data_IF_954859902637
#
_entry.id   IF_954859902637
#
_cell.length_a   1.000
_cell.length_b   1.000
_cell.length_c   1.000
_cell.angle_alpha   90.00
_cell.angle_beta   90.00
_cell.angle_gamma   90.00
#
_symmetry.space_group_name_H-M   'P 1'
#
loop_
_entity.id
_entity.type
_entity.pdbx_description
1 polymer ?
#
# COMPACT_ATOMS: atom_id res chain seq x y z
N UNK A 1 8.95 11.74 10.58
CA UNK A 1 9.41 10.29 10.18
C UNK A 1 8.41 9.89 9.02
N UNK A 2 8.74 10.42 7.98
CA UNK A 2 8.11 9.99 6.78
C UNK A 2 8.49 8.58 5.85
N UNK A 3 7.87 7.28 6.39
CA UNK A 3 8.15 5.76 5.62
C UNK A 3 7.41 5.43 4.33
N UNK A 4 8.43 5.27 3.59
CA UNK A 4 7.67 4.97 2.31
C UNK A 4 8.33 3.25 1.61
N UNK A 5 7.08 2.54 0.85
CA UNK A 5 7.71 1.24 0.45
C UNK A 5 7.32 0.78 -1.10
N UNK A 6 8.83 0.71 -1.48
CA UNK A 6 8.76 0.16 -2.96
C UNK A 6 7.88 -0.78 -3.48
N UNK A 7 7.37 -1.18 -2.91
CA UNK A 7 6.37 -2.74 -3.06
C UNK A 7 5.12 -2.67 -2.79
N UNK A 8 4.41 -1.28 -2.44
CA UNK A 8 3.32 -0.59 -1.99
C UNK A 8 3.41 0.65 -3.43
N UNK A 9 4.26 1.19 -3.97
CA UNK A 9 4.72 1.88 -5.01
C UNK A 9 4.41 1.79 -6.30
N UNK A 10 5.26 0.14 -6.51
CA UNK A 10 5.40 -0.45 -7.54
C UNK A 10 4.44 -1.86 -7.48
N UNK A 11 3.64 -1.82 -7.17
CA UNK A 11 3.07 -3.43 -6.74
C UNK A 11 3.73 -4.79 -6.46
N UNK A 12 4.90 -4.82 -6.06
CA UNK A 12 6.20 -5.30 -5.38
C UNK A 12 6.18 -5.76 -4.56
N UNK A 13 5.41 -6.02 -3.91
CA UNK A 13 5.35 -6.43 -2.06
C UNK A 13 6.34 -7.27 -1.30
N UNK A 14 6.94 -8.22 -2.71
CA UNK A 14 8.24 -9.23 -2.15
C UNK A 14 9.51 -8.81 -2.59
N UNK A 15 9.35 -7.59 -2.99
CA UNK A 15 10.67 -6.83 -3.28
C UNK A 15 11.06 -6.39 -1.94
N UNK A 16 10.85 -6.16 -0.80
CA UNK A 16 10.75 -6.26 0.17
C UNK A 16 11.89 -4.12 0.98
N UNK A 17 11.64 -3.55 -0.13
CA UNK A 17 12.68 -2.11 -0.44
C UNK A 17 11.45 -1.92 0.33
N UNK A 18 12.35 -0.47 1.31
CA UNK A 18 11.55 0.80 1.60
C UNK A 18 12.20 1.73 2.31
N UNK A 19 12.04 2.74 2.27
CA UNK A 19 13.04 4.06 2.97
C UNK A 19 12.20 4.69 4.07
N UNK A 20 13.05 5.60 4.58
CA UNK A 20 12.47 6.98 5.47
C UNK A 20 13.34 8.01 5.17
N UNK A 21 12.20 9.17 5.40
CA UNK A 21 13.16 10.24 5.38
C UNK A 21 12.70 11.34 7.03
N UNK A 22 13.72 12.08 6.51
CA UNK A 22 13.47 12.97 7.90
C UNK A 22 14.79 13.74 8.06
N UNK A 23 15.10 14.79 9.34
CA UNK A 23 15.55 15.59 10.05
C UNK A 23 16.93 14.84 10.24
N UNK A 24 18.22 15.13 10.06
CA UNK A 24 19.84 14.00 10.12
C UNK A 24 19.37 13.83 11.84
N UNK A 25 19.55 14.97 12.50
CA UNK A 25 20.03 14.48 14.03
C UNK A 25 18.67 12.83 14.40
N UNK A 26 17.94 12.55 13.68
CA UNK A 26 17.00 11.18 13.76
C UNK A 26 17.45 10.36 13.35
N UNK A 27 18.21 10.32 11.73
CA UNK A 27 18.15 9.40 11.03
C UNK A 27 19.69 8.67 11.50
N UNK A 28 20.38 9.04 12.39
CA UNK A 28 21.57 7.83 13.26
C UNK A 28 20.77 6.96 13.50
N UNK A 29 19.65 7.59 14.63
CA UNK A 29 19.20 6.03 15.46
C UNK A 29 18.62 4.84 14.54
N UNK A 30 18.13 5.42 13.37
CA UNK A 30 17.55 4.27 12.85
C UNK A 30 18.73 3.61 11.62
N UNK A 31 19.62 4.34 11.30
CA UNK A 31 20.71 3.71 10.49
C UNK A 31 21.05 2.98 11.33
N UNK A 32 22.01 2.99 12.70
CA UNK A 32 22.41 2.22 13.72
C UNK A 32 21.58 0.97 14.30
N UNK A 33 20.25 1.30 14.17
CA UNK A 33 19.38 0.14 14.26
C UNK A 33 18.95 -0.86 12.97
N UNK A 34 19.27 -0.18 11.73
CA UNK A 34 19.22 -0.67 10.46
C UNK A 34 20.33 -1.70 10.07
N UNK A 35 21.61 -1.55 10.58
CA UNK A 35 22.51 -1.96 10.26
C UNK A 35 22.98 -3.14 11.79
N UNK A 36 22.43 -2.86 12.61
CA UNK A 36 22.30 -4.13 13.72
C UNK A 36 21.32 -5.20 12.78
N UNK A 37 20.08 -5.00 12.29
CA UNK A 37 19.33 -5.50 12.27
C UNK A 37 19.44 -6.73 10.92
N UNK A 38 19.48 -5.70 9.87
CA UNK A 38 19.42 -6.00 8.49
C UNK A 38 20.60 -5.98 7.88
N UNK A 39 21.58 -4.84 8.62
CA UNK A 39 22.91 -4.52 7.82
C UNK A 39 22.75 -3.90 6.63
N UNK A 40 22.31 -4.54 5.64
CA UNK A 40 21.90 -3.64 4.38
C UNK A 40 21.06 -4.59 4.08
N UNK A 41 20.20 -3.49 2.86
CA UNK A 41 19.24 -3.97 2.33
C UNK A 41 19.52 -4.63 0.77
N UNK A 42 18.63 -5.56 -0.01
CA UNK A 42 18.80 -6.59 -1.24
C UNK A 42 19.31 -5.43 -2.31
N UNK A 43 21.17 -5.61 -2.80
CA UNK A 43 21.17 -4.56 -3.75
C UNK A 43 20.27 -4.36 -5.27
N UNK A 44 20.17 -5.74 -5.66
CA UNK A 44 19.52 -5.82 -7.00
C UNK A 44 18.24 -5.24 -6.69
N UNK A 45 17.23 -5.41 -5.84
CA UNK A 45 16.05 -4.66 -5.27
C UNK A 45 16.47 -3.29 -5.26
N UNK A 46 17.01 -2.68 -4.51
CA UNK A 46 17.33 -1.51 -4.69
C UNK A 46 17.39 -0.51 -5.88
N UNK A 47 18.73 -1.29 -6.82
CA UNK A 47 18.43 -0.90 -8.22
C UNK A 47 17.55 -0.76 -9.53
N UNK A 48 16.80 -1.74 -9.27
CA UNK A 48 15.53 -1.89 -9.77
C UNK A 48 14.49 -1.15 -9.48
N UNK A 49 14.55 -0.58 -8.32
CA UNK A 49 13.51 0.37 -7.35
C UNK A 49 13.63 1.97 -7.67
N UNK A 50 15.24 2.26 -7.55
CA UNK A 50 15.85 3.42 -8.36
C UNK A 50 15.29 3.42 -9.92
N UNK A 51 15.53 2.50 -10.93
CA UNK A 51 15.28 2.79 -12.17
C UNK A 51 13.64 2.42 -12.24
N UNK A 52 12.39 2.28 -11.49
CA UNK A 52 11.80 2.37 -11.71
C UNK A 52 10.87 3.76 -11.28
N UNK A 53 11.79 4.42 -10.65
CA UNK A 53 11.18 5.53 -10.30
C UNK A 53 11.79 6.52 -11.23
N UNK A 54 12.94 6.63 -11.70
CA UNK A 54 13.25 7.59 -13.00
C UNK A 54 12.31 6.99 -14.33
N UNK A 55 12.09 6.06 -14.24
CA UNK A 55 11.16 5.21 -15.48
C UNK A 55 9.42 5.76 -15.36
N UNK A 56 9.20 5.65 -14.15
CA UNK A 56 7.61 6.15 -13.57
C UNK A 56 7.17 6.92 -14.40
N UNK A 57 7.28 8.74 -14.15
CA UNK A 57 6.80 9.15 -14.67
C UNK A 57 6.67 9.50 -16.51
N UNK A 58 7.51 8.74 -17.04
CA UNK A 58 7.41 8.72 -18.36
C UNK A 58 6.54 7.66 -19.37
N UNK A 59 6.39 6.81 -18.23
CA UNK A 59 5.13 6.07 -18.43
C UNK A 59 3.68 6.00 -18.20
N UNK A 60 3.80 7.47 -17.61
CA UNK A 60 2.83 8.03 -16.75
C UNK A 60 1.75 7.19 -15.50
N UNK A 61 2.71 6.52 -14.72
CA UNK A 61 2.87 5.33 -14.05
C UNK A 61 1.52 5.76 -12.51
N UNK A 62 2.22 6.80 -12.39
CA UNK A 62 1.10 7.29 -11.15
C UNK A 62 -0.31 7.72 -11.28
N UNK A 63 -0.55 8.47 -12.38
CA UNK A 63 -1.66 8.22 -12.72
C UNK A 63 -2.74 7.79 -13.29
N UNK A 64 -1.78 6.20 -14.23
CA UNK A 64 -2.49 5.34 -14.60
C UNK A 64 -3.26 4.24 -13.38
N UNK A 65 -1.77 3.97 -12.39
CA UNK A 65 -1.92 3.68 -10.84
C UNK A 65 -3.38 3.83 -10.22
N UNK A 66 -3.38 5.20 -10.16
CA UNK A 66 -4.67 5.77 -9.52
C UNK A 66 -6.18 5.82 -10.20
N UNK A 67 -6.24 5.67 -11.48
CA UNK A 67 -7.03 5.61 -12.28
C UNK A 67 -7.85 4.45 -12.51
N UNK A 68 -6.26 3.32 -12.79
CA UNK A 68 -6.72 1.48 -12.38
C UNK A 68 -7.39 1.65 -11.13
N UNK A 69 -7.28 2.08 -9.76
CA UNK A 69 -7.13 1.58 -8.34
C UNK A 69 -8.50 2.33 -8.57
N UNK A 70 -8.96 3.51 -8.31
CA UNK A 70 -10.01 3.97 -8.31
C UNK A 70 -11.49 2.92 -9.16
N UNK A 71 -11.03 2.99 -10.72
CA UNK A 71 -12.29 2.33 -11.27
C UNK A 71 -12.29 0.46 -10.37
N UNK A 72 -11.09 0.01 -9.80
CA UNK A 72 -11.63 -0.95 -9.12
C UNK A 72 -12.05 -0.76 -7.86
N UNK A 73 -11.76 -0.09 -7.36
CA UNK A 73 -12.67 0.33 -5.87
C UNK A 73 -14.37 1.38 -6.33
N UNK A 74 -14.76 1.40 -7.65
CA UNK A 74 -15.71 2.00 -7.85
C UNK A 74 -16.45 0.64 -8.02
N UNK A 75 -15.81 -0.26 -8.66
CA UNK A 75 -16.49 -1.43 -9.53
C UNK A 75 -17.04 -2.21 -8.05
N UNK A 76 -16.13 -2.03 -7.23
CA UNK A 76 -15.85 -3.27 -5.92
C UNK A 76 -17.28 -2.52 -5.23
N UNK A 77 -17.34 -1.47 -4.91
CA UNK A 77 -18.14 -0.73 -3.84
C UNK A 77 -19.74 -0.85 -4.18
N UNK A 78 -19.88 -1.45 -5.95
CA UNK A 78 -21.35 -1.29 -6.25
C UNK A 78 -22.35 -1.98 -5.69
N UNK A 79 -21.48 -3.44 -4.98
CA UNK A 79 -22.36 -4.65 -4.41
C UNK A 79 -22.84 -4.19 -3.17
N UNK A 80 -22.10 -3.08 -2.35
CA UNK A 80 -22.52 -2.40 -0.92
C UNK A 80 -23.39 -1.31 -0.77
N UNK A 81 -23.53 -0.64 -2.04
CA UNK A 81 -24.83 -0.13 -2.73
C UNK A 81 -26.15 -0.79 -2.51
N UNK A 82 -26.25 -1.84 -3.84
CA UNK A 82 -27.09 -2.56 -3.56
C UNK A 82 -27.17 -3.59 -2.88
N UNK A 83 -26.45 -3.94 -1.55
CA UNK A 83 -26.69 -4.59 -0.44
C UNK A 83 -27.59 -3.70 0.61
N UNK A 84 -27.30 -2.21 0.71
CA UNK A 84 -27.78 -1.18 1.40
C UNK A 84 -26.82 -1.62 2.50
N UNK A 85 -25.43 -1.75 2.25
CA UNK A 85 -24.74 -1.90 3.62
C UNK A 85 -23.74 -0.73 3.44
N UNK A 86 -23.49 0.21 4.53
CA UNK A 86 -22.71 1.52 5.27
C UNK A 86 -21.57 0.91 4.87
N UNK A 87 -20.72 1.49 3.81
CA UNK A 87 -19.29 1.50 3.62
C UNK A 87 -18.73 2.94 3.89
N UNK A 88 -16.97 2.75 4.41
CA UNK A 88 -16.30 3.62 3.75
C UNK A 88 -15.80 4.06 2.60
N UNK A 89 -16.27 4.91 1.57
CA UNK A 89 -15.55 4.94 0.04
C UNK A 89 -14.57 5.15 0.12
N UNK A 90 -13.30 4.87 -0.01
CA UNK A 90 -11.58 4.66 0.15
C UNK A 90 -11.16 6.12 -0.76
N UNK A 91 -10.56 6.85 -0.34
CA UNK A 91 -10.09 8.14 -0.39
C UNK A 91 -8.47 7.54 -0.89
N UNK A 92 -8.18 6.57 -0.71
CA UNK A 92 -6.60 5.79 -1.30
C UNK A 92 -6.38 4.62 -0.73
N UNK A 93 -5.57 3.92 -1.24
CA UNK A 93 -5.11 2.65 -1.40
C UNK A 93 -6.19 1.17 -2.03
N UNK A 94 -5.89 0.00 -1.53
CA UNK A 94 -7.00 -0.82 -1.91
C UNK A 94 -8.28 -1.83 -1.11
N UNK A 95 -7.83 -1.22 -0.02
CA UNK A 95 -8.98 -1.56 1.10
C UNK A 95 -10.40 -0.79 1.21
N UNK A 96 -11.33 -1.46 1.65
CA UNK A 96 -12.63 -0.65 1.83
C UNK A 96 -12.72 -1.67 3.29
N UNK A 97 -13.83 -0.44 4.33
CA UNK A 97 -14.16 -1.24 5.34
C UNK A 97 -15.81 -1.17 5.17
N UNK A 98 -16.38 -2.12 5.53
CA UNK A 98 -17.92 -2.42 5.57
C UNK A 98 -18.68 -3.03 6.48
N UNK A 99 -19.55 -2.06 6.88
CA UNK A 99 -20.27 -2.53 8.20
C UNK A 99 -21.39 -3.93 7.64
N UNK A 100 -21.16 -5.19 8.13
CA UNK A 100 -22.04 -6.57 7.75
C UNK A 100 -22.90 -6.54 8.93
N UNK A 101 -22.91 -5.22 9.88
CA UNK A 101 -23.96 -5.69 11.18
C UNK A 101 -25.46 -6.21 10.51
N UNK A 102 -25.58 -5.69 9.40
CA UNK A 102 -26.93 -6.12 8.94
C UNK A 102 -27.18 -7.90 8.70
N UNK A 103 -26.09 -8.04 8.56
CA UNK A 103 -25.82 -9.95 7.63
C UNK A 103 -26.58 -10.73 8.84
N UNK A 104 -27.22 -11.28 8.95
CA UNK A 104 -27.91 -12.70 9.91
C UNK A 104 -26.85 -13.86 9.42
N UNK A 105 -26.05 -13.81 10.82
CA UNK A 105 -25.16 -15.38 10.20
C UNK A 105 -25.96 -16.16 11.36
N UNK A 106 -26.20 -17.84 10.85
CA UNK A 106 -26.76 -18.66 11.20
C UNK A 106 -26.18 -18.31 12.82
N UNK A 107 -27.26 -19.03 13.97
CA UNK A 107 -26.82 -19.03 15.57
C UNK A 107 -25.59 -19.99 15.23
N UNK A 108 -25.59 -21.30 15.17
CA UNK A 108 -25.02 -22.20 14.71
C UNK A 108 -23.49 -22.33 13.90
N UNK A 109 -23.50 -21.06 13.69
CA UNK A 109 -22.48 -20.68 12.71
C UNK A 109 -20.94 -20.87 13.43
N UNK A 110 -20.13 -21.56 12.66
CA UNK A 110 -18.08 -22.24 13.28
C UNK A 110 -17.76 -20.64 12.65
N UNK A 111 -17.23 -20.48 13.37
CA UNK A 111 -16.01 -19.01 13.23
C UNK A 111 -14.50 -19.76 13.17
#
# INVERSE_FOLDING_TARGET
LTISSAGKNFYTTGSRVGWLIRLENLIKYIAGAHTRICYSSVSPLQEATAIRFKEADKHNFWEQSKKEMRGKMTRFNAVWDELVLPYSDPEGGHFVLVNMSRVQLPADYDF
#
